data_IF_495369059003
#
_entry.id   IF_495369059003
#
_cell.length_a   1.000
_cell.length_b   1.000
_cell.length_c   1.000
_cell.angle_alpha   90.00
_cell.angle_beta   90.00
_cell.angle_gamma   90.00
#
_symmetry.space_group_name_H-M   'P 1'
#
loop_
_entity.id
_entity.type
_entity.pdbx_description
1 polymer ?
#
# COMPACT_ATOMS: atom_id res chain seq x y z
N UNK A 1 -13.05 0.98 -3.03
CA UNK A 1 -13.89 1.33 -2.25
C UNK A 1 -15.15 0.59 -2.20
N UNK A 2 -16.28 0.51 -3.40
CA UNK A 2 -17.43 -0.20 -3.23
C UNK A 2 -17.33 -1.96 -3.02
N UNK A 3 -16.42 -1.97 -3.88
CA UNK A 3 -15.34 -3.56 -4.24
C UNK A 3 -15.57 -4.21 -2.76
N UNK A 4 -14.43 -3.19 -1.59
CA UNK A 4 -14.13 -3.44 -0.28
C UNK A 4 -15.19 -3.55 0.42
N UNK A 5 -16.71 -2.71 0.35
CA UNK A 5 -17.37 -2.68 1.03
C UNK A 5 -18.43 -3.79 0.85
N UNK A 6 -18.63 -4.32 -0.17
CA UNK A 6 -19.50 -5.81 -0.48
C UNK A 6 -18.63 -6.84 0.17
N UNK A 7 -17.36 -6.92 -0.51
CA UNK A 7 -16.63 -7.90 0.28
C UNK A 7 -16.23 -7.82 1.77
N UNK A 8 -16.45 -7.00 2.49
CA UNK A 8 -16.63 -7.00 4.16
C UNK A 8 -15.20 -7.28 4.56
N UNK A 9 -14.81 -6.14 3.79
CA UNK A 9 -12.67 -6.31 3.63
C UNK A 9 -12.64 -5.50 4.86
N UNK A 10 -11.57 -5.79 5.81
CA UNK A 10 -11.05 -5.67 7.22
C UNK A 10 -10.06 -4.44 6.65
N UNK A 11 -9.38 -4.06 5.48
CA UNK A 11 -8.97 -3.12 5.05
C UNK A 11 -7.80 -3.34 4.26
N UNK A 12 -8.26 -1.98 3.61
CA UNK A 12 -8.09 -1.62 2.56
C UNK A 12 -6.07 -1.23 2.24
N UNK A 13 -5.13 -2.33 1.66
CA UNK A 13 -3.98 -2.05 1.18
C UNK A 13 -3.66 -0.92 -0.34
N UNK A 14 -2.97 -0.29 -0.24
CA UNK A 14 -2.81 1.25 -1.38
C UNK A 14 -1.01 1.07 -1.47
N UNK A 15 -0.74 0.48 -2.58
CA UNK A 15 0.64 0.19 -3.15
C UNK A 15 0.67 1.60 -4.19
N UNK A 16 1.73 2.91 -3.20
CA UNK A 16 1.90 4.15 -4.02
C UNK A 16 3.19 4.47 -4.16
N UNK A 17 3.65 5.40 -4.68
CA UNK A 17 4.91 6.04 -4.93
C UNK A 17 4.74 7.12 -4.46
N UNK A 18 3.42 7.89 -4.88
CA UNK A 18 3.40 9.40 -4.84
C UNK A 18 2.53 9.98 -3.28
N UNK A 19 1.49 8.82 -3.13
CA UNK A 19 0.33 8.88 -1.90
C UNK A 19 -0.85 9.24 -2.85
N UNK A 20 -0.91 9.81 -3.50
CA UNK A 20 -2.36 10.38 -4.73
C UNK A 20 -3.27 8.98 -4.50
N UNK A 21 -2.76 7.71 -4.66
CA UNK A 21 -3.97 6.63 -4.67
C UNK A 21 -4.64 6.48 -3.24
N UNK A 22 -3.84 6.56 -2.23
CA UNK A 22 -4.21 6.20 -1.09
C UNK A 22 -5.20 7.91 -0.89
N UNK A 23 -4.94 9.05 -1.00
CA UNK A 23 -6.21 10.16 -0.75
C UNK A 23 -7.38 10.19 -1.77
N UNK A 24 -7.24 9.39 -2.61
CA UNK A 24 -8.03 9.47 -3.73
C UNK A 24 -9.41 8.00 -3.20
N UNK A 25 -8.43 6.85 -2.68
CA UNK A 25 -9.28 6.02 -1.65
C UNK A 25 -9.45 6.61 -0.38
N UNK A 26 -9.33 8.05 0.24
CA UNK A 26 -9.56 8.12 1.57
C UNK A 26 -10.79 9.29 1.63
N UNK A 27 -10.72 9.98 0.28
CA UNK A 27 -11.93 10.57 -0.20
C UNK A 27 -13.14 10.18 0.24
N UNK A 28 -13.23 8.92 -0.26
CA UNK A 28 -14.24 8.21 -0.34
C UNK A 28 -15.14 7.69 1.16
N UNK A 29 -13.82 8.56 2.35
CA UNK A 29 -14.34 8.13 3.50
C UNK A 29 -14.65 6.42 3.93
N UNK A 30 -13.72 5.36 3.52
CA UNK A 30 -14.36 4.21 3.96
C UNK A 30 -14.44 3.69 5.59
N UNK A 31 -15.16 2.87 6.04
CA UNK A 31 -15.09 2.74 7.15
C UNK A 31 -13.99 2.07 7.43
N UNK A 32 -13.44 1.55 6.96
CA UNK A 32 -12.21 -0.18 7.09
C UNK A 32 -11.13 1.29 6.93
N UNK A 33 -10.04 0.84 7.74
CA UNK A 33 -8.56 1.23 7.80
C UNK A 33 -8.00 1.27 6.38
N UNK A 34 -7.44 2.50 5.70
CA UNK A 34 -5.96 2.51 4.65
C UNK A 34 -4.60 2.33 4.54
N UNK A 35 -4.12 1.26 4.71
CA UNK A 35 -3.11 0.87 4.57
C UNK A 35 -2.22 1.86 3.19
N UNK A 36 -1.34 2.69 3.08
CA UNK A 36 -0.80 3.29 2.10
C UNK A 36 0.90 2.73 2.42
N UNK A 37 1.35 1.72 1.62
CA UNK A 37 2.54 1.45 1.27
C UNK A 37 3.06 2.32 0.42
N UNK A 38 3.86 2.90 1.04
CA UNK A 38 5.23 4.08 0.19
C UNK A 38 6.24 2.84 -0.84
N UNK A 39 6.17 3.19 -1.55
CA UNK A 39 7.23 2.01 -2.40
C UNK A 39 8.18 3.47 -2.98
N UNK A 40 9.89 2.65 -2.02
CA UNK A 40 10.55 4.44 -2.15
C UNK A 40 10.89 4.15 -4.06
N UNK A 41 11.12 5.00 -4.91
CA UNK A 41 12.17 4.98 -6.28
C UNK A 41 13.30 5.49 -5.88
N UNK A 42 14.20 4.71 -6.30
CA UNK A 42 15.52 4.94 -6.46
C UNK A 42 15.71 5.98 -7.89
N UNK A 43 15.93 7.15 -7.68
CA UNK A 43 16.73 7.51 -9.01
C UNK A 43 18.21 8.41 -8.63
N UNK A 44 19.06 7.06 -9.70
CA UNK A 44 20.73 7.51 -9.83
C UNK A 44 20.57 8.56 -10.61
N UNK A 45 20.97 9.66 -10.24
CA UNK A 45 21.61 10.43 -11.59
C UNK A 45 22.99 10.13 -11.15
N UNK A 46 24.19 10.55 -12.48
CA UNK A 46 25.46 9.89 -12.76
C UNK A 46 26.44 9.89 -11.29
N UNK A 47 26.03 10.61 -10.39
CA UNK A 47 27.06 10.23 -8.78
C UNK A 47 25.82 10.84 -7.88
N UNK A 48 24.76 10.24 -7.69
CA UNK A 48 23.76 10.56 -6.45
C UNK A 48 22.79 9.54 -6.56
N UNK A 49 22.75 8.50 -5.72
CA UNK A 49 21.73 7.98 -5.05
C UNK A 49 20.11 8.98 -4.60
N UNK A 50 19.11 9.36 -4.87
CA UNK A 50 17.95 10.06 -4.37
C UNK A 50 17.11 8.96 -4.23
N UNK A 51 16.93 9.08 -3.00
CA UNK A 51 15.51 8.33 -2.58
C UNK A 51 14.12 9.11 -2.47
N UNK A 52 13.12 8.71 -3.40
CA UNK A 52 11.89 9.43 -3.07
C UNK A 52 11.19 8.46 -2.56
N UNK A 53 10.05 8.88 -1.44
CA UNK A 53 9.16 7.84 -0.88
C UNK A 53 8.38 8.49 0.50
N UNK A 54 9.73 8.86 1.42
CA UNK A 54 9.72 9.36 2.74
C UNK A 54 8.98 10.76 2.73
N UNK A 55 9.11 11.85 1.87
CA UNK A 55 7.96 12.93 2.40
C UNK A 55 6.78 12.49 1.50
N UNK A 56 6.84 11.85 0.94
CA UNK A 56 5.19 11.54 0.29
C UNK A 56 4.42 10.53 1.47
N UNK A 57 5.18 9.33 2.35
CA UNK A 57 4.59 8.99 3.22
C UNK A 57 3.99 9.76 4.44
N UNK A 58 5.16 10.51 5.05
CA UNK A 58 4.54 11.66 5.83
C UNK A 58 3.85 12.75 5.47
N UNK A 59 3.41 12.88 3.73
CA UNK A 59 2.08 13.43 3.56
C UNK A 59 0.48 12.81 3.51
N UNK A 60 1.11 11.45 3.87
CA UNK A 60 0.13 10.79 4.19
C UNK A 60 -1.02 10.80 5.48
N UNK A 61 0.15 11.00 6.47
CA UNK A 61 -0.20 11.28 7.63
C UNK A 61 -1.46 12.26 7.72
N UNK A 62 -1.25 13.51 6.96
CA UNK A 62 -2.53 14.65 7.11
C UNK A 62 -3.59 13.76 6.70
N UNK A 63 -4.04 12.99 6.29
CA UNK A 63 -4.88 12.34 5.23
C UNK A 63 -5.89 11.08 6.48
N UNK A 64 -7.27 11.84 6.32
CA UNK A 64 -7.98 11.08 7.30
C UNK A 64 -7.78 9.17 6.91
N UNK A 65 -7.87 8.48 8.12
CA UNK A 65 -7.82 7.00 8.17
C UNK A 65 -6.99 6.07 7.27
N UNK A 66 -5.75 6.63 6.90
CA UNK A 66 -4.80 6.40 6.46
C UNK A 66 -4.06 6.19 7.32
N UNK A 67 -2.82 5.40 7.01
CA UNK A 67 -1.88 4.72 7.86
C UNK A 67 -0.67 4.11 6.54
N UNK A 68 0.16 5.44 6.64
CA UNK A 68 1.17 5.10 5.62
C UNK A 68 2.22 4.44 6.14
N UNK A 69 2.87 3.40 5.29
CA UNK A 69 4.23 2.72 5.58
C UNK A 69 5.16 2.41 4.51
N UNK A 70 6.05 3.02 4.80
CA UNK A 70 7.50 3.11 4.09
C UNK A 70 7.77 1.81 3.60
N UNK A 71 7.73 1.15 2.55
CA UNK A 71 8.55 -0.25 2.33
C UNK A 71 10.04 0.12 1.98
N UNK A 72 10.64 -1.19 2.40
CA UNK A 72 12.14 -1.18 1.83
C UNK A 72 12.75 -1.13 0.59
N UNK A 73 13.48 -0.11 0.53
CA UNK A 73 14.18 -0.22 -0.88
C UNK A 73 14.71 -1.70 -1.21
N UNK A 74 14.14 -2.27 -2.18
CA UNK A 74 14.52 -3.42 -2.11
C UNK A 74 15.39 -3.18 -3.99
N UNK A 75 16.58 -3.52 -3.81
CA UNK A 75 17.72 -3.24 -5.23
C UNK A 75 17.38 -4.41 -6.11
N UNK A 76 16.12 -4.72 -6.02
CA UNK A 76 16.03 -6.39 -7.12
C UNK A 76 15.15 -5.16 -8.79
N UNK A 77 16.05 -5.39 -9.73
CA UNK A 77 15.84 -4.72 -11.22
C UNK A 77 14.07 -5.29 -12.07
N UNK A 78 13.62 -5.30 -11.15
CA UNK A 78 12.24 -5.53 -11.69
C UNK A 78 11.01 -5.14 -10.73
N UNK A 79 10.32 -4.51 -11.93
CA UNK A 79 9.09 -3.89 -10.99
C UNK A 79 8.03 -4.82 -10.23
N UNK A 80 7.81 -5.36 -11.16
CA UNK A 80 7.06 -6.99 -10.33
C UNK A 80 7.68 -7.42 -9.12
N UNK A 81 8.88 -8.00 -8.95
CA UNK A 81 9.37 -8.34 -7.10
C UNK A 81 9.16 -7.04 -6.32
N UNK A 82 9.08 -6.00 -6.53
CA UNK A 82 8.89 -4.59 -5.40
C UNK A 82 7.63 -4.76 -5.23
N UNK A 83 6.79 -5.48 -5.73
CA UNK A 83 5.06 -5.08 -5.62
C UNK A 83 4.78 -6.28 -4.57
N UNK A 84 5.17 -7.52 -5.09
CA UNK A 84 4.61 -8.79 -4.46
C UNK A 84 5.53 -8.49 -2.43
N UNK A 85 7.00 -8.27 -2.81
CA UNK A 85 7.27 -7.61 -1.68
C UNK A 85 6.87 -6.53 -0.87
N UNK A 86 6.01 -5.45 -1.39
CA UNK A 86 5.31 -4.64 -0.52
C UNK A 86 4.11 -5.16 0.00
N UNK A 87 3.15 -6.35 -1.15
CA UNK A 87 2.28 -6.12 -0.46
C UNK A 87 2.35 -7.47 0.94
N UNK A 88 3.43 -8.49 0.78
CA UNK A 88 3.98 -9.19 1.91
C UNK A 88 4.28 -8.37 2.97
N UNK A 89 4.86 -7.18 2.69
CA UNK A 89 5.51 -6.16 3.87
C UNK A 89 4.39 -5.96 4.62
N UNK A 90 3.31 -5.20 3.76
CA UNK A 90 1.92 -4.34 4.03
C UNK A 90 1.17 -5.72 5.10
N UNK A 91 0.93 -6.33 4.83
CA UNK A 91 0.01 -7.54 5.34
C UNK A 91 0.76 -7.84 6.88
N UNK A 92 2.02 -8.62 6.50
CA UNK A 92 2.82 -8.49 7.86
C UNK A 92 2.71 -7.17 8.64
N UNK A 93 3.28 -6.14 8.80
CA UNK A 93 2.62 -5.04 9.13
C UNK A 93 1.22 -4.92 9.86
N UNK A 94 0.37 -5.02 9.01
CA UNK A 94 -0.92 -5.21 9.44
C UNK A 94 -1.24 -6.38 10.15
N UNK A 95 -1.17 -7.66 10.29
CA UNK A 95 -1.12 -8.56 11.25
C UNK A 95 -0.69 -8.38 12.67
N UNK A 96 1.14 -7.53 12.56
CA UNK A 96 1.45 -7.07 13.84
C UNK A 96 0.64 -5.84 14.68
N UNK A 97 -0.14 -5.15 13.94
CA UNK A 97 -0.78 -3.60 14.28
C UNK A 97 -1.90 -4.07 14.76
N UNK A 98 -2.64 -5.99 14.46
CA UNK A 98 -4.17 -5.72 14.67
C UNK A 98 -4.91 -5.49 14.24
N UNK A 99 -4.64 -5.26 12.77
CA UNK A 99 -5.34 -4.53 11.46
C UNK A 99 -6.13 -5.44 11.12
N UNK A 100 -5.83 -6.72 11.38
CA UNK A 100 -5.93 -7.55 10.50
C UNK A 100 -5.97 -9.10 10.78
N UNK A 101 -7.12 -9.93 11.12
CA UNK A 101 -6.98 -10.87 12.17
C UNK A 101 -7.30 -12.00 10.79
N UNK A 102 -6.78 -13.17 11.07
CA UNK A 102 -6.75 -15.05 10.07
C UNK A 102 -8.48 -14.74 9.87
N UNK A 103 -8.63 -15.23 8.07
CA UNK A 103 -9.94 -15.48 7.81
C UNK A 103 -10.40 -13.85 7.51
N UNK A 104 -9.68 -12.62 7.94
CA UNK A 104 -10.15 -11.37 7.04
C UNK A 104 -9.91 -11.22 5.84
N UNK A 105 -10.40 -10.25 4.17
CA UNK A 105 -10.59 -10.26 3.51
C UNK A 105 -9.86 -8.63 3.54
N UNK A 106 -8.37 -8.67 2.95
CA UNK A 106 -8.52 -7.57 2.21
C UNK A 106 -8.23 -7.17 0.81
N UNK A 107 -8.65 -5.77 0.48
CA UNK A 107 -8.96 -5.63 -0.68
C UNK A 107 -7.43 -4.66 -1.17
N UNK A 108 -6.35 -5.26 -2.30
CA UNK A 108 -4.98 -4.22 -2.83
C UNK A 108 -6.23 -3.60 -3.96
N UNK A 109 -5.35 -2.16 -3.74
CA UNK A 109 -5.16 -1.27 -5.17
C UNK A 109 -3.67 -0.86 -5.18
N UNK A 110 -3.62 -1.32 -6.89
CA UNK A 110 -2.25 -0.67 -6.91
C UNK A 110 -2.45 -0.19 -8.25
N UNK A 111 -1.41 1.09 -9.08
CA UNK A 111 -1.30 1.30 -10.35
C UNK A 111 -0.08 0.92 -11.00
N UNK A 112 0.00 -0.02 -11.62
CA UNK A 112 0.56 -0.72 -12.63
C UNK A 112 0.93 -0.17 -14.02
N UNK A 113 1.50 0.88 -14.73
CA UNK A 113 2.01 1.37 -15.41
C UNK A 113 0.92 2.93 -15.49
N UNK A 114 0.03 2.06 -16.57
CA UNK A 114 -1.30 3.03 -16.45
C UNK A 114 -2.39 2.34 -16.32
N UNK A 115 -2.56 1.31 -16.16
CA UNK A 115 -3.83 0.43 -15.52
C UNK A 115 -3.67 0.23 -13.73
N UNK A 116 -4.81 0.46 -13.58
CA UNK A 116 -5.31 0.17 -12.02
C UNK A 116 -5.86 -1.08 -11.87
N UNK A 117 -5.09 -1.57 -10.83
CA UNK A 117 -5.60 -3.30 -10.61
C UNK A 117 -5.86 -3.27 -9.04
N UNK A 118 -7.38 -4.22 -8.87
CA UNK A 118 -7.96 -4.37 -7.80
C UNK A 118 -8.27 -5.85 -7.90
N UNK A 119 -7.29 -6.06 -6.34
CA UNK A 119 -6.96 -7.62 -6.15
C UNK A 119 -7.67 -8.13 -4.76
N UNK A 120 -8.75 -9.20 -4.67
CA UNK A 120 -9.02 -9.42 -3.25
C UNK A 120 -8.50 -10.18 -2.70
N UNK A 121 -7.62 -10.46 -1.67
CA UNK A 121 -6.94 -11.50 -0.87
C UNK A 121 -7.90 -12.02 0.38
N UNK A 122 -7.70 -12.77 0.54
CA UNK A 122 -8.18 -13.66 2.25
C UNK A 122 -6.89 -14.19 2.59
N UNK A 123 -6.57 -14.31 4.12
CA UNK A 123 -5.44 -13.79 4.55
C UNK A 123 -5.81 -15.62 5.56
N UNK A 124 -4.74 -16.25 5.04
CA UNK A 124 -4.79 -17.33 5.96
C UNK A 124 -3.75 -17.43 7.09
N UNK A 125 -4.17 -18.12 7.94
CA UNK A 125 -3.24 -18.88 9.12
C UNK A 125 -2.19 -19.51 8.58
N UNK A 126 -1.03 -18.75 8.39
CA UNK A 126 0.66 -19.08 8.43
C UNK A 126 1.40 -18.54 9.33
#
# INVERSE_FOLDING_TARGET
VRAAIKVKAAIIVVLTTSGRAARLVAKYRPPMPVLAVVVPRLRTDSLKWSFSGILQARQCLAVRGVYPVLASPNVETSANSSEVSGLTLALNHAKTVGLVKPHDRAVVFQKIGDSSVVEIIELHDH
#
